data_IF_278970682668
#
_entry.id   IF_278970682668
#
_cell.length_a   1.000
_cell.length_b   1.000
_cell.length_c   1.000
_cell.angle_alpha   90.00
_cell.angle_beta   90.00
_cell.angle_gamma   90.00
#
_symmetry.space_group_name_H-M   'P 1'
#
loop_
_entity.id
_entity.type
_entity.pdbx_description
1 polymer ?
#
# COMPACT_ATOMS: atom_id res chain seq x y z
N UNK A 1 14.79 20.00 3.49
CA UNK A 1 13.77 19.71 2.40
C UNK A 1 12.64 18.69 3.18
N UNK A 2 11.41 19.37 2.75
CA UNK A 2 10.61 18.14 3.24
C UNK A 2 9.41 17.98 2.53
N UNK A 3 9.76 17.27 1.07
CA UNK A 3 8.66 16.69 0.32
C UNK A 3 7.70 15.85 1.05
N UNK A 4 6.78 15.85 0.47
CA UNK A 4 5.78 14.96 1.21
C UNK A 4 6.25 13.76 0.32
N UNK A 5 5.72 12.20 1.39
CA UNK A 5 5.78 11.11 0.75
C UNK A 5 4.89 10.55 0.91
N UNK A 6 4.60 9.80 -0.76
CA UNK A 6 2.74 9.32 -1.10
C UNK A 6 2.43 8.68 0.17
N UNK A 7 1.42 8.22 0.44
CA UNK A 7 0.60 7.49 1.30
C UNK A 7 1.07 6.29 0.63
N UNK A 8 1.09 4.89 0.95
CA UNK A 8 0.78 3.53 0.77
C UNK A 8 2.38 3.45 0.06
N UNK A 9 3.34 3.83 -0.10
CA UNK A 9 4.29 3.32 -0.46
C UNK A 9 4.98 2.20 0.31
N UNK A 10 5.49 0.94 -0.09
CA UNK A 10 6.37 0.51 1.14
C UNK A 10 7.83 0.78 1.67
N UNK A 11 7.10 0.48 2.67
CA UNK A 11 7.90 1.37 3.83
C UNK A 11 9.47 1.03 3.63
N UNK A 12 10.06 0.44 2.47
CA UNK A 12 11.52 0.19 2.36
C UNK A 12 12.02 1.50 1.56
N UNK A 13 10.77 1.93 0.71
CA UNK A 13 10.99 2.71 -0.46
C UNK A 13 10.66 4.12 0.25
N UNK A 14 9.92 4.20 1.40
CA UNK A 14 9.48 5.36 1.64
C UNK A 14 10.75 5.96 2.80
N UNK A 15 11.25 5.01 3.29
CA UNK A 15 12.39 4.94 4.11
C UNK A 15 13.79 5.39 2.89
N UNK A 16 13.93 4.76 1.75
CA UNK A 16 14.65 5.26 0.73
C UNK A 16 15.13 6.79 0.24
N UNK A 17 13.46 7.43 -0.11
CA UNK A 17 13.55 8.50 0.33
C UNK A 17 13.60 9.46 0.96
N UNK A 18 12.79 8.89 2.15
CA UNK A 18 13.68 9.84 3.66
C UNK A 18 15.27 10.66 3.28
N UNK A 19 16.33 9.18 3.34
CA UNK A 19 17.40 8.90 3.28
C UNK A 19 18.03 9.90 2.17
N UNK A 20 17.81 9.85 1.13
CA UNK A 20 17.91 10.70 -0.12
C UNK A 20 17.67 11.94 0.01
N UNK A 21 16.36 12.46 0.50
CA UNK A 21 16.06 13.53 1.50
C UNK A 21 17.07 14.81 2.17
N UNK A 22 17.36 13.84 3.12
CA UNK A 22 19.02 14.29 4.01
C UNK A 22 20.10 14.79 3.19
N UNK A 23 20.57 13.37 2.38
CA UNK A 23 21.89 13.32 1.94
C UNK A 23 21.75 14.71 0.79
N UNK A 24 20.76 14.90 0.31
CA UNK A 24 20.49 16.26 -0.80
C UNK A 24 20.51 17.34 0.15
N UNK A 25 20.10 17.38 1.45
CA UNK A 25 20.44 18.27 2.08
C UNK A 25 21.79 18.90 2.68
N UNK A 26 21.96 17.44 3.05
CA UNK A 26 23.66 17.34 3.39
C UNK A 26 24.56 17.95 2.24
N UNK A 27 24.05 17.80 0.91
CA UNK A 27 24.41 18.36 -0.20
C UNK A 27 24.12 19.48 -0.62
N UNK A 28 23.66 20.25 0.30
CA UNK A 28 23.32 21.76 -0.23
C UNK A 28 24.09 22.78 0.94
N UNK A 29 24.18 21.54 2.13
CA UNK A 29 24.38 22.40 3.63
C UNK A 29 26.19 22.40 3.39
N UNK A 30 26.55 21.87 2.32
CA UNK A 30 28.20 21.53 1.92
C UNK A 30 28.72 22.45 0.47
N UNK A 31 27.76 23.16 0.45
CA UNK A 31 27.35 24.25 -0.78
C UNK A 31 27.73 23.51 -2.17
N UNK A 32 27.50 22.34 -2.25
CA UNK A 32 27.07 21.49 -3.90
C UNK A 32 25.91 21.61 -4.28
N UNK A 33 25.72 23.28 -4.44
CA UNK A 33 23.89 23.38 -4.47
C UNK A 33 23.68 22.82 -6.08
N UNK A 34 24.14 23.12 -7.19
CA UNK A 34 23.44 21.82 -8.18
C UNK A 34 23.40 20.69 -7.96
N UNK A 35 24.30 20.14 -7.44
CA UNK A 35 24.25 18.39 -6.98
C UNK A 35 22.87 18.17 -6.21
N UNK A 36 22.53 19.09 -5.16
CA UNK A 36 21.33 19.20 -4.53
C UNK A 36 20.49 19.46 -5.36
N UNK A 37 20.21 20.42 -6.47
CA UNK A 37 19.10 20.62 -7.00
C UNK A 37 18.76 19.67 -8.35
N UNK A 38 19.67 19.08 -8.99
CA UNK A 38 19.58 17.78 -9.72
C UNK A 38 18.75 17.15 -8.66
N UNK A 39 19.67 16.50 -7.46
CA UNK A 39 18.79 15.29 -6.84
C UNK A 39 17.01 15.59 -5.81
N UNK A 40 16.92 17.33 -5.98
CA UNK A 40 16.01 17.39 -5.34
C UNK A 40 14.71 17.09 -6.79
N UNK A 41 15.11 17.83 -8.07
CA UNK A 41 14.41 17.30 -9.34
C UNK A 41 14.02 15.96 -9.49
N UNK A 42 14.61 15.04 -9.30
CA UNK A 42 14.81 13.75 -9.56
C UNK A 42 13.46 12.76 -8.50
N UNK A 43 13.80 13.67 -7.36
CA UNK A 43 12.91 12.62 -5.90
C UNK A 43 11.64 13.29 -6.55
N UNK A 44 11.68 15.05 -6.85
CA UNK A 44 9.98 15.48 -7.30
C UNK A 44 9.37 14.52 -8.22
N UNK A 45 10.39 14.34 -9.23
CA UNK A 45 9.73 13.15 -10.54
C UNK A 45 9.29 12.16 -9.69
N UNK A 46 10.34 11.28 -9.02
CA UNK A 46 10.20 9.77 -8.50
C UNK A 46 8.85 9.81 -7.70
N UNK A 47 8.44 11.14 -6.77
CA UNK A 47 7.37 11.57 -5.73
C UNK A 47 6.23 11.07 -6.68
N UNK A 48 5.90 12.53 -7.90
CA UNK A 48 4.83 12.26 -8.67
C UNK A 48 4.65 10.77 -9.53
N UNK A 49 5.40 10.13 -9.90
CA UNK A 49 5.35 9.15 -10.55
C UNK A 49 4.85 8.06 -9.39
N UNK A 50 5.19 8.08 -8.24
CA UNK A 50 4.51 6.90 -7.23
C UNK A 50 3.28 7.44 -6.93
N UNK A 51 2.44 8.26 -6.68
CA UNK A 51 1.66 8.99 -6.41
C UNK A 51 0.95 9.11 -7.50
N UNK A 52 1.08 8.90 -8.63
CA UNK A 52 0.30 8.23 -10.14
C UNK A 52 0.17 6.93 -9.91
N UNK A 53 1.48 6.12 -9.84
CA UNK A 53 1.28 4.56 -9.33
C UNK A 53 -0.06 4.28 -8.59
N UNK A 54 0.33 5.18 -7.46
CA UNK A 54 -0.67 4.56 -6.15
C UNK A 54 -2.43 5.04 -6.16
N UNK A 55 -2.44 6.32 -6.95
CA UNK A 55 -4.05 6.33 -7.06
C UNK A 55 -4.42 5.67 -8.44
N UNK A 56 -3.92 4.76 -9.00
CA UNK A 56 -4.67 4.55 -10.20
C UNK A 56 -5.89 3.86 -9.42
N UNK A 57 -7.14 3.41 -10.32
CA UNK A 57 -8.04 2.56 -9.85
C UNK A 57 -7.94 1.17 -10.07
N UNK A 58 -8.67 0.39 -9.62
CA UNK A 58 -8.52 -1.04 -9.68
C UNK A 58 -9.90 -1.81 -9.40
N UNK A 59 -10.27 -2.63 -10.25
CA UNK A 59 -11.64 -3.54 -10.06
C UNK A 59 -11.09 -4.10 -9.20
N UNK A 60 -12.06 -5.02 -8.90
CA UNK A 60 -12.02 -5.95 -7.74
C UNK A 60 -10.69 -6.99 -8.09
N UNK A 61 -10.98 -7.68 -9.19
CA UNK A 61 -10.39 -8.43 -10.29
C UNK A 61 -8.78 -8.34 -10.27
N UNK A 62 -8.23 -7.03 -10.68
CA UNK A 62 -7.14 -6.52 -11.27
C UNK A 62 -6.41 -6.39 -9.37
N UNK A 63 -7.32 -5.77 -8.52
CA UNK A 63 -6.64 -5.64 -6.93
C UNK A 63 -6.22 -7.55 -6.34
N UNK A 64 -7.16 -8.27 -6.99
CA UNK A 64 -7.12 -9.70 -6.56
C UNK A 64 -5.75 -10.29 -6.94
N UNK A 65 -5.31 -9.84 -8.37
CA UNK A 65 -4.17 -10.13 -8.72
C UNK A 65 -2.77 -9.79 -8.24
N UNK A 66 -3.18 -8.48 -7.76
CA UNK A 66 -1.63 -7.58 -6.98
C UNK A 66 -1.54 -8.01 -6.26
N UNK A 67 -2.63 -8.39 -5.37
CA UNK A 67 -2.31 -8.45 -3.61
C UNK A 67 -2.43 -10.03 -3.75
N UNK A 68 -2.65 -10.98 -4.72
CA UNK A 68 -2.20 -12.12 -4.26
C UNK A 68 -3.75 -12.75 -3.93
N UNK A 69 -4.63 -12.08 -3.45
CA UNK A 69 -6.34 -12.11 -2.62
C UNK A 69 -6.67 -12.73 -3.51
N UNK A 70 -8.05 -13.06 -2.95
CA UNK A 70 -8.99 -13.56 -3.79
C UNK A 70 -10.32 -12.55 -3.79
N UNK A 71 -11.07 -12.25 -4.81
CA UNK A 71 -12.00 -11.13 -5.64
C UNK A 71 -12.85 -10.50 -4.08
N UNK A 72 -13.18 -11.74 -3.96
CA UNK A 72 -14.08 -11.76 -2.53
C UNK A 72 -13.74 -11.12 -1.40
N UNK A 73 -12.16 -11.02 -0.70
CA UNK A 73 -11.96 -10.86 0.13
C UNK A 73 -11.91 -9.30 -0.20
N UNK A 74 -11.44 -8.85 -1.35
CA UNK A 74 -11.30 -7.21 -2.10
C UNK A 74 -12.51 -6.34 -1.36
N UNK A 75 -13.57 -7.40 -1.98
CA UNK A 75 -15.06 -6.62 -2.11
C UNK A 75 -15.94 -6.73 -0.62
N UNK A 76 -14.81 -7.59 0.28
CA UNK A 76 -15.59 -7.21 1.30
C UNK A 76 -14.74 -6.49 2.53
N UNK A 77 -13.55 -6.68 1.64
CA UNK A 77 -12.67 -5.20 2.29
C UNK A 77 -12.96 -3.91 2.56
N UNK A 78 -13.91 -3.87 1.07
CA UNK A 78 -14.68 -2.52 0.87
C UNK A 78 -16.22 -2.27 1.21
N UNK A 79 -16.99 -3.50 1.34
CA UNK A 79 -18.24 -3.97 2.06
C UNK A 79 -17.90 -3.38 3.35
N UNK A 80 -17.09 -3.84 4.55
CA UNK A 80 -16.46 -3.21 5.81
C UNK A 80 -16.10 -2.21 6.01
N UNK A 81 -15.82 -1.16 5.05
CA UNK A 81 -15.14 0.21 4.93
C UNK A 81 -13.37 0.40 5.32
N UNK A 82 -13.24 -1.18 5.04
CA UNK A 82 -11.75 -0.87 5.07
C UNK A 82 -10.74 -0.07 4.26
N UNK A 83 -11.47 -0.07 2.71
CA UNK A 83 -11.24 0.24 1.62
C UNK A 83 -11.94 1.38 1.24
N UNK A 84 -11.71 2.69 0.74
CA UNK A 84 -12.83 3.71 0.65
C UNK A 84 -13.29 2.79 -0.46
N UNK A 85 -14.80 2.94 -1.46
CA UNK A 85 -15.45 2.99 -2.50
C UNK A 85 -14.76 4.02 -3.50
N UNK A 86 -13.73 3.58 -4.65
CA UNK A 86 -13.56 5.07 -5.52
C UNK A 86 -14.79 5.04 -6.69
N UNK A 87 -15.66 4.16 -6.99
CA UNK A 87 -16.63 4.02 -7.76
C UNK A 87 -17.31 5.27 -7.99
N UNK A 88 -17.91 5.70 -9.04
CA UNK A 88 -18.75 6.70 -9.68
C UNK A 88 -19.66 6.22 -9.45
N UNK A 89 -20.52 5.19 -10.18
CA UNK A 89 -21.48 4.63 -10.56
C UNK A 89 -21.82 3.31 -9.18
N UNK A 90 -22.61 4.38 -8.55
CA UNK A 90 -23.50 3.11 -7.27
C UNK A 90 -23.86 1.83 -7.78
N UNK A 91 -23.98 1.83 -8.85
CA UNK A 91 -24.74 0.36 -9.52
C UNK A 91 -23.43 -0.18 -10.39
N UNK A 92 -22.30 0.22 -10.16
CA UNK A 92 -21.34 0.30 -11.06
C UNK A 92 -20.55 -1.15 -9.90
N UNK A 93 -19.27 -1.83 -11.01
CA UNK A 93 -18.71 -2.68 -9.89
C UNK A 93 -17.49 -2.06 -8.98
N UNK A 94 -16.70 -1.98 -7.74
CA UNK A 94 -16.35 -1.58 -6.83
C UNK A 94 -14.94 -1.06 -7.29
N UNK A 95 -14.40 0.01 -7.29
CA UNK A 95 -13.29 0.73 -7.04
C UNK A 95 -12.40 0.81 -6.79
N UNK A 96 -11.01 0.31 -6.45
CA UNK A 96 -10.01 0.68 -5.15
C UNK A 96 -8.74 1.41 -5.58
N UNK A 97 -8.38 2.23 -4.90
CA UNK A 97 -7.31 2.99 -5.49
C UNK A 97 -5.97 1.98 -5.17
N UNK A 98 -5.19 1.61 -5.72
CA UNK A 98 -3.66 0.82 -5.60
C UNK A 98 -3.32 1.39 -4.43
N UNK A 99 -2.95 2.36 -4.24
CA UNK A 99 -2.51 2.82 -2.84
C UNK A 99 -3.18 2.32 -1.30
N UNK A 100 -4.45 2.16 -1.53
CA UNK A 100 -5.25 1.80 -0.31
C UNK A 100 -5.25 -0.10 -0.34
N UNK A 101 -4.65 -0.69 -1.25
CA UNK A 101 -4.35 -2.53 -1.00
C UNK A 101 -3.87 -2.91 -0.17
N UNK A 102 -2.95 -2.16 0.48
CA UNK A 102 -2.26 -2.69 1.76
C UNK A 102 -2.94 -2.74 3.13
N UNK A 103 -3.88 -2.02 3.14
CA UNK A 103 -5.17 -2.20 3.92
C UNK A 103 -5.94 -3.45 4.44
N UNK A 104 -6.01 -4.22 2.76
CA UNK A 104 -6.72 -5.59 2.99
C UNK A 104 -5.32 -6.47 3.79
N UNK A 105 -4.35 -5.95 3.57
CA UNK A 105 -3.56 -7.16 4.94
C UNK A 105 -3.38 -6.86 6.36
N UNK A 106 -4.42 -5.58 6.27
CA UNK A 106 -4.44 -5.24 7.84
C UNK A 106 -5.55 -6.20 8.50
N UNK A 107 -6.29 -6.85 7.90
CA UNK A 107 -7.50 -7.45 8.42
C UNK A 107 -7.41 -7.75 9.69
N UNK A 108 -8.02 -7.95 10.75
CA UNK A 108 -8.35 -7.48 12.00
C UNK A 108 -8.37 -9.06 12.55
N UNK A 109 -8.04 -10.20 11.53
CA UNK A 109 -8.31 -11.75 11.88
C UNK A 109 -6.70 -11.71 12.55
N UNK A 110 -6.98 -13.05 13.31
CA UNK A 110 -5.73 -13.27 14.23
C UNK A 110 -4.85 -14.03 13.07
N UNK A 111 -3.44 -14.14 13.47
CA UNK A 111 -2.47 -14.15 12.81
C UNK A 111 -2.41 -16.20 12.65
N UNK A 112 -2.51 -16.65 11.04
CA UNK A 112 -2.84 -17.91 10.92
C UNK A 112 -1.62 -18.72 12.17
N UNK A 113 -2.49 -19.20 13.09
CA UNK A 113 -1.80 -20.19 13.88
C UNK A 113 -1.77 -21.97 13.71
N UNK A 114 -1.03 -22.78 12.91
CA UNK A 114 -0.84 -23.77 12.80
C UNK A 114 -1.44 -24.89 14.01
N UNK A 115 -0.86 -24.72 15.04
CA UNK A 115 -1.58 -25.20 16.35
C UNK A 115 -2.63 -24.96 16.51
N UNK A 116 -2.82 -23.86 16.93
CA UNK A 116 -4.64 -23.70 17.38
C UNK A 116 -5.44 -24.66 16.26
N UNK A 117 -4.64 -24.05 14.57
CA UNK A 117 -5.98 -24.66 13.58
C UNK A 117 -5.89 -26.51 14.15
N UNK A 118 -5.08 -26.89 14.22
CA UNK A 118 -4.93 -28.07 14.33
C UNK A 118 -5.82 -28.74 15.65
N UNK A 119 -5.76 -28.25 16.73
CA UNK A 119 -6.16 -28.61 17.86
C UNK A 119 -7.86 -28.13 17.46
N UNK A 120 -8.07 -27.07 16.81
CA UNK A 120 -9.68 -27.33 16.35
C UNK A 120 -10.35 -28.36 15.49
N UNK A 121 -9.25 -29.08 14.90
CA UNK A 121 -9.77 -29.97 13.95
C UNK A 121 -9.79 -30.83 14.78
N UNK A 122 -8.64 -31.67 16.08
CA UNK A 122 -8.70 -32.57 16.58
C UNK A 122 -10.27 -32.52 17.17
N UNK A 123 -10.37 -31.76 17.77
CA UNK A 123 -11.71 -31.51 18.60
C UNK A 123 -13.22 -31.62 17.63
N UNK A 124 -12.79 -30.87 16.61
CA UNK A 124 -14.18 -31.64 15.65
C UNK A 124 -13.83 -32.96 15.29
N UNK A 125 -13.20 -33.82 15.00
CA UNK A 125 -13.22 -35.48 15.41
C UNK A 125 -13.36 -35.89 16.02
N UNK A 126 -13.46 -35.37 17.45
CA UNK A 126 -13.95 -36.16 18.57
C UNK A 126 -15.51 -36.05 18.93
N UNK A 127 -15.93 -35.06 18.58
CA UNK A 127 -17.71 -34.83 18.25
C UNK A 127 -18.14 -35.36 17.35
N UNK A 128 -17.61 -36.28 16.22
CA UNK A 128 -18.43 -37.06 15.04
C UNK A 128 -17.72 -38.46 15.96
#
# INVERSE_FOLDING_TARGET
MDLPIPEGLPPWLAAFVLEAQRETDTLRDNGAEQAAAARTALLKRLIAAAQSYLDAELDAGEAALETGRCEETIRRAVRDGRIPDRRANPKGRHRVRRGDLNRVAESPGPPYDPITDAQGIAQLRRRL
#
